data_IF_165328335898
#
_entry.id   IF_165328335898
#
_cell.length_a   1.000
_cell.length_b   1.000
_cell.length_c   1.000
_cell.angle_alpha   90.00
_cell.angle_beta   90.00
_cell.angle_gamma   90.00
#
_symmetry.space_group_name_H-M   'P 1'
#
loop_
_entity.id
_entity.type
_entity.pdbx_description
1 polymer ?
#
# COMPACT_ATOMS: atom_id res chain seq x y z
N UNK A 1 -1.38 -42.68 -18.44
CA UNK A 1 -0.84 -40.97 -18.01
C UNK A 1 -1.56 -40.25 -19.26
N UNK A 2 -2.50 -39.11 -19.07
CA UNK A 2 -2.50 -37.97 -20.38
C UNK A 2 -2.06 -37.18 -21.06
N UNK A 3 -1.77 -37.04 -21.54
CA UNK A 3 -1.20 -35.98 -22.42
C UNK A 3 -0.83 -34.67 -21.99
N UNK A 4 0.02 -34.01 -21.18
CA UNK A 4 0.28 -32.44 -21.02
C UNK A 4 -0.34 -31.68 -21.50
N UNK A 5 -0.59 -31.69 -23.00
CA UNK A 5 -1.68 -30.97 -24.02
C UNK A 5 -2.91 -31.21 -23.92
N UNK A 6 -3.31 -32.36 -23.48
CA UNK A 6 -4.76 -32.79 -23.31
C UNK A 6 -5.21 -32.05 -22.22
N UNK A 7 -4.17 -32.19 -21.18
CA UNK A 7 -4.80 -32.01 -19.44
C UNK A 7 -4.51 -30.09 -20.07
N UNK A 8 -4.24 -29.55 -20.21
CA UNK A 8 -4.11 -28.34 -20.26
C UNK A 8 -5.19 -27.64 -21.71
N UNK A 9 -5.70 -28.58 -22.54
CA UNK A 9 -6.74 -28.01 -23.78
C UNK A 9 -5.96 -27.37 -24.69
N UNK A 10 -4.05 -27.52 -24.82
CA UNK A 10 -3.78 -26.92 -26.32
C UNK A 10 -2.98 -27.44 -26.94
N UNK A 11 -2.32 -27.09 -27.93
CA UNK A 11 -2.02 -27.97 -29.39
C UNK A 11 -0.75 -27.72 -28.81
N UNK A 12 0.36 -29.27 -29.32
CA UNK A 12 1.55 -29.08 -29.41
C UNK A 12 2.42 -28.33 -29.53
N UNK A 13 1.79 -27.11 -30.68
CA UNK A 13 2.75 -25.78 -31.07
C UNK A 13 1.87 -24.57 -29.96
N UNK A 14 1.43 -24.69 -29.19
CA UNK A 14 1.01 -23.61 -28.52
C UNK A 14 2.27 -22.60 -27.78
N UNK A 15 1.51 -21.34 -28.15
CA UNK A 15 3.15 -20.95 -27.10
C UNK A 15 3.10 -20.83 -25.76
N UNK A 16 3.99 -20.10 -25.02
CA UNK A 16 4.14 -20.12 -23.24
C UNK A 16 3.36 -19.57 -22.81
N UNK A 17 3.40 -18.47 -23.98
CA UNK A 17 1.97 -17.62 -22.81
C UNK A 17 -0.07 -18.18 -23.38
N UNK A 18 -0.49 -18.80 -24.65
CA UNK A 18 -1.38 -19.79 -24.59
C UNK A 18 -1.10 -21.00 -23.72
N UNK A 19 -0.16 -21.64 -23.26
CA UNK A 19 0.25 -22.70 -21.87
C UNK A 19 -0.27 -21.65 -20.75
N UNK A 20 0.13 -20.59 -20.63
CA UNK A 20 0.08 -20.28 -19.37
C UNK A 20 -1.45 -19.49 -19.45
N UNK A 21 -2.02 -19.09 -20.23
CA UNK A 21 -3.65 -18.72 -20.30
C UNK A 21 -4.57 -19.92 -20.18
N UNK A 22 -4.16 -20.98 -20.63
CA UNK A 22 -4.96 -22.68 -20.40
C UNK A 22 -5.26 -22.59 -18.57
N UNK A 23 -3.97 -22.93 -18.24
CA UNK A 23 -3.26 -23.15 -17.02
C UNK A 23 -4.10 -22.54 -16.10
N UNK A 24 -4.07 -20.99 -15.98
CA UNK A 24 -5.04 -19.95 -15.20
C UNK A 24 -6.07 -20.25 -15.50
N UNK A 25 -7.11 -20.77 -16.41
CA UNK A 25 -8.62 -21.04 -16.67
C UNK A 25 -8.62 -22.72 -15.76
N UNK A 26 -7.72 -23.44 -15.97
CA UNK A 26 -8.02 -24.64 -15.60
C UNK A 26 -7.75 -24.32 -13.86
N UNK A 27 -6.77 -23.57 -13.99
CA UNK A 27 -6.76 -23.15 -11.98
C UNK A 27 -7.87 -22.95 -11.72
N UNK A 28 -8.46 -21.40 -12.17
CA UNK A 28 -9.37 -20.95 -11.42
C UNK A 28 -10.63 -21.56 -11.27
N UNK A 29 -10.74 -22.83 -12.08
CA UNK A 29 -12.58 -23.37 -12.63
C UNK A 29 -12.09 -24.51 -11.42
N UNK A 30 -11.09 -24.96 -10.96
CA UNK A 30 -11.13 -25.90 -10.09
C UNK A 30 -10.13 -25.59 -8.75
N UNK A 31 -10.03 -24.05 -8.52
CA UNK A 31 -9.32 -23.70 -7.16
C UNK A 31 -10.24 -24.38 -6.07
N UNK A 32 -9.62 -24.91 -4.71
CA UNK A 32 -9.96 -25.31 -3.89
C UNK A 32 -10.99 -24.74 -2.91
N UNK A 33 -10.91 -23.23 -3.03
CA UNK A 33 -12.00 -22.69 -2.12
C UNK A 33 -12.95 -22.50 -3.10
N UNK A 34 -12.91 -22.67 -4.36
CA UNK A 34 -14.67 -22.89 -5.24
C UNK A 34 -15.09 -24.02 -5.18
N UNK A 35 -14.40 -25.37 -4.99
CA UNK A 35 -14.71 -26.71 -5.10
C UNK A 35 -14.07 -26.95 -3.63
N UNK A 36 -14.50 -27.04 -2.74
CA UNK A 36 -14.63 -27.26 -1.44
C UNK A 36 -14.70 -28.67 -1.55
N UNK A 37 -14.00 -29.68 -0.83
CA UNK A 37 -13.97 -31.08 -0.54
C UNK A 37 -14.34 -32.10 -1.98
N UNK A 38 -14.00 -31.02 -2.60
CA UNK A 38 -14.40 -32.24 -4.40
C UNK A 38 -13.09 -32.69 -4.55
N UNK A 39 -12.49 -34.07 -4.20
CA UNK A 39 -11.40 -34.63 -4.56
C UNK A 39 -11.24 -34.72 -6.37
N UNK A 40 -12.39 -35.18 -7.04
CA UNK A 40 -11.94 -35.04 -8.43
C UNK A 40 -11.78 -33.77 -8.99
N UNK A 41 -12.15 -32.40 -8.35
CA UNK A 41 -11.25 -30.79 -8.76
C UNK A 41 -10.02 -30.75 -8.36
N UNK A 42 -9.51 -31.50 -6.92
CA UNK A 42 -8.63 -31.97 -6.72
C UNK A 42 -7.22 -31.88 -7.66
N UNK A 43 -7.85 -33.32 -8.18
CA UNK A 43 -6.96 -34.21 -9.38
C UNK A 43 -6.58 -33.46 -10.05
N UNK A 44 -7.74 -32.91 -10.92
CA UNK A 44 -7.60 -32.02 -11.64
C UNK A 44 -6.66 -31.12 -11.82
N UNK A 45 -6.94 -30.14 -10.70
CA UNK A 45 -5.96 -29.36 -10.18
C UNK A 45 -4.11 -29.04 -10.29
N UNK A 46 -3.85 -30.74 -9.37
CA UNK A 46 -2.62 -31.71 -9.86
C UNK A 46 -2.26 -31.42 -10.73
N UNK A 47 -2.89 -32.51 -11.75
CA UNK A 47 -2.94 -32.44 -13.14
C UNK A 47 -2.37 -31.20 -13.96
N UNK A 48 -3.34 -30.50 -13.93
CA UNK A 48 -3.12 -29.08 -14.34
C UNK A 48 -1.74 -28.38 -13.95
N UNK A 49 -1.23 -28.48 -12.89
CA UNK A 49 -0.16 -27.75 -12.24
C UNK A 49 1.16 -28.64 -12.58
N UNK A 50 1.09 -30.07 -12.89
CA UNK A 50 2.54 -30.46 -13.41
C UNK A 50 2.43 -30.83 -14.68
N UNK A 51 1.45 -30.46 -15.71
CA UNK A 51 1.22 -30.11 -17.14
C UNK A 51 2.02 -28.96 -17.17
N UNK A 52 1.69 -28.03 -16.65
CA UNK A 52 2.11 -26.48 -16.45
C UNK A 52 3.76 -26.61 -16.25
N UNK A 53 3.92 -27.04 -14.86
CA UNK A 53 5.58 -26.98 -14.89
C UNK A 53 6.14 -27.74 -16.05
N UNK A 54 5.77 -28.61 -16.61
CA UNK A 54 6.31 -28.92 -17.98
C UNK A 54 6.45 -28.43 -19.00
N UNK A 55 5.78 -28.03 -19.60
CA UNK A 55 5.19 -27.35 -20.83
C UNK A 55 5.59 -25.69 -20.55
N UNK A 56 6.00 -25.18 -19.45
CA UNK A 56 6.02 -23.96 -19.63
C UNK A 56 7.80 -23.88 -19.50
N UNK A 57 8.61 -24.74 -18.89
CA UNK A 57 10.02 -24.70 -19.02
C UNK A 57 10.36 -25.39 -20.66
N UNK A 58 11.47 -24.31 -21.12
CA UNK A 58 11.44 -24.53 -22.60
C UNK A 58 12.19 -26.49 -22.83
N UNK A 59 13.25 -26.29 -21.64
CA UNK A 59 14.26 -27.70 -21.75
C UNK A 59 13.42 -29.02 -21.17
N UNK A 60 12.27 -28.58 -20.57
CA UNK A 60 11.58 -29.40 -20.14
C UNK A 60 10.36 -30.36 -20.95
N UNK A 61 9.66 -29.20 -21.69
CA UNK A 61 9.15 -29.05 -22.96
C UNK A 61 9.60 -29.63 -24.00
N UNK A 62 10.76 -29.73 -24.20
CA UNK A 62 11.66 -30.32 -25.12
C UNK A 62 11.95 -31.79 -24.55
N UNK A 63 11.93 -32.52 -23.76
CA UNK A 63 12.72 -33.57 -23.39
C UNK A 63 11.17 -34.03 -23.34
N UNK A 64 9.92 -33.53 -22.72
CA UNK A 64 8.68 -33.91 -22.85
C UNK A 64 8.27 -34.41 -24.26
N UNK A 65 8.43 -33.36 -25.21
CA UNK A 65 8.35 -33.85 -26.65
C UNK A 65 9.06 -34.85 -27.38
N UNK A 66 10.14 -35.43 -26.96
CA UNK A 66 11.01 -35.98 -27.38
C UNK A 66 10.49 -37.68 -26.88
N UNK A 67 10.50 -37.76 -25.60
CA UNK A 67 10.63 -38.87 -24.76
C UNK A 67 9.04 -39.19 -24.10
N UNK A 68 8.29 -37.97 -24.18
CA UNK A 68 6.76 -38.63 -23.41
C UNK A 68 7.10 -38.24 -21.70
N UNK A 69 6.26 -38.60 -20.79
CA UNK A 69 7.01 -38.83 -19.33
C UNK A 69 7.58 -39.36 -19.12
N UNK A 70 8.34 -40.49 -20.16
CA UNK A 70 9.75 -41.37 -19.49
C UNK A 70 10.73 -40.59 -19.36
N UNK A 71 10.64 -39.26 -20.41
CA UNK A 71 12.20 -38.43 -20.45
C UNK A 71 12.11 -37.61 -19.16
N UNK A 72 11.08 -37.51 -18.34
CA UNK A 72 10.75 -36.70 -16.97
C UNK A 72 11.68 -37.42 -16.02
N UNK A 73 11.64 -38.80 -15.85
CA UNK A 73 11.74 -39.57 -14.48
C UNK A 73 13.68 -39.73 -14.29
N UNK A 74 14.26 -39.32 -14.99
CA UNK A 74 15.44 -39.32 -14.94
C UNK A 74 16.62 -38.15 -15.07
N UNK A 75 15.90 -36.74 -14.07
CA UNK A 75 16.65 -36.08 -14.06
C UNK A 75 16.22 -35.29 -12.55
N UNK A 76 17.56 -34.23 -12.01
CA UNK A 76 17.18 -33.51 -10.55
C UNK A 76 16.10 -33.10 -10.31
N UNK A 77 15.01 -33.53 -10.29
CA UNK A 77 13.83 -32.70 -9.90
C UNK A 77 12.48 -34.47 -10.07
N UNK A 78 13.14 -35.58 -10.26
CA UNK A 78 11.93 -36.30 -10.61
C UNK A 78 10.71 -36.68 -9.64
N UNK A 79 10.72 -35.83 -8.54
CA UNK A 79 9.76 -36.08 -7.63
C UNK A 79 8.29 -35.83 -7.88
N UNK A 80 7.36 -36.14 -8.85
CA UNK A 80 5.51 -35.86 -9.57
C UNK A 80 5.07 -35.01 -8.35
N UNK A 81 4.49 -34.15 -8.47
CA UNK A 81 3.32 -33.06 -7.38
C UNK A 81 2.48 -34.55 -6.74
N UNK A 82 2.54 -35.50 -7.29
CA UNK A 82 1.23 -36.47 -6.50
C UNK A 82 1.04 -36.40 -5.42
N UNK A 83 2.35 -36.34 -4.71
CA UNK A 83 2.16 -36.56 -2.85
C UNK A 83 2.76 -35.18 -2.33
N UNK A 84 2.17 -33.75 -3.47
CA UNK A 84 2.25 -32.31 -2.89
C UNK A 84 1.14 -32.16 -2.33
N UNK A 85 0.79 -31.86 -0.93
CA UNK A 85 -0.44 -31.11 -0.73
C UNK A 85 -0.76 -29.99 -1.72
N UNK A 86 -2.25 -29.40 -1.99
CA UNK A 86 -2.97 -28.66 -2.70
C UNK A 86 -2.02 -27.11 -2.57
N UNK A 87 -2.19 -26.87 -1.08
CA UNK A 87 -1.73 -25.39 -0.70
C UNK A 87 -0.20 -25.88 -0.77
N UNK A 88 1.18 -26.79 -0.92
CA UNK A 88 2.51 -26.25 -1.46
C UNK A 88 2.25 -26.29 -2.95
N UNK A 89 1.55 -26.96 -3.73
CA UNK A 89 1.42 -26.37 -5.47
C UNK A 89 0.58 -24.92 -5.60
N UNK A 90 -0.19 -24.31 -4.52
CA UNK A 90 -0.59 -23.18 -4.82
C UNK A 90 0.18 -22.17 -4.31
N UNK A 91 1.14 -22.43 -3.35
CA UNK A 91 2.11 -21.59 -2.75
C UNK A 91 3.15 -21.42 -3.96
N UNK A 92 3.74 -22.67 -4.44
CA UNK A 92 4.70 -22.86 -5.78
C UNK A 92 3.92 -22.08 -7.12
N UNK A 93 2.80 -21.98 -7.37
CA UNK A 93 2.03 -21.34 -8.46
C UNK A 93 1.34 -20.36 -8.42
N UNK A 94 1.38 -20.06 -7.34
CA UNK A 94 0.11 -18.62 -6.80
C UNK A 94 0.50 -17.12 -6.99
N UNK A 95 1.68 -17.18 -7.28
CA UNK A 95 2.38 -15.72 -8.25
C UNK A 95 2.21 -15.95 -9.59
N UNK A 96 1.54 -16.75 -10.22
CA UNK A 96 0.97 -16.67 -11.64
C UNK A 96 -0.54 -15.66 -11.64
N UNK A 97 -1.16 -15.78 -10.42
CA UNK A 97 -2.14 -14.91 -10.50
C UNK A 97 -2.03 -13.28 -10.17
N UNK A 98 -0.67 -12.90 -9.38
CA UNK A 98 -0.35 -11.55 -9.29
C UNK A 98 1.19 -10.96 -10.24
N UNK A 99 0.97 -10.30 -10.81
CA UNK A 99 1.29 -9.16 -11.98
C UNK A 99 2.83 -9.38 -11.02
N UNK A 100 3.84 -10.07 -10.88
CA UNK A 100 5.22 -9.93 -11.13
C UNK A 100 6.01 -11.58 -11.36
N UNK A 101 7.03 -11.08 -12.60
CA UNK A 101 7.89 -12.28 -13.46
C UNK A 101 8.77 -12.85 -12.25
N UNK A 102 8.95 -12.71 -10.71
CA UNK A 102 10.55 -13.16 -9.98
C UNK A 102 10.35 -14.43 -9.36
N UNK A 103 9.31 -15.06 -8.93
CA UNK A 103 9.33 -15.81 -8.11
C UNK A 103 10.13 -17.36 -8.36
N UNK A 104 9.82 -17.98 -9.61
CA UNK A 104 10.03 -19.29 -10.34
C UNK A 104 11.38 -19.53 -10.53
N UNK A 105 12.30 -18.14 -10.78
CA UNK A 105 13.74 -18.50 -10.32
C UNK A 105 14.70 -18.69 -9.09
N UNK A 106 13.88 -19.04 -8.06
CA UNK A 106 14.08 -19.33 -6.66
C UNK A 106 14.20 -20.81 -6.31
N UNK A 107 13.40 -21.44 -6.33
CA UNK A 107 13.08 -22.71 -6.20
C UNK A 107 13.75 -23.71 -7.29
N UNK A 108 14.46 -23.59 -8.85
CA UNK A 108 15.16 -24.57 -9.59
C UNK A 108 16.56 -24.00 -9.90
N UNK A 109 17.70 -23.87 -8.68
CA UNK A 109 18.77 -23.84 -8.96
C UNK A 109 19.24 -22.96 -10.21
N UNK A 110 19.76 -21.99 -9.99
CA UNK A 110 20.72 -21.37 -10.22
C UNK A 110 21.27 -20.44 -9.92
N UNK A 111 22.68 -20.84 -9.36
CA UNK A 111 23.59 -20.01 -8.21
C UNK A 111 23.56 -18.70 -8.54
N UNK A 112 22.64 -18.28 -7.46
CA UNK A 112 22.48 -16.54 -7.13
C UNK A 112 24.06 -16.45 -6.22
N UNK A 113 24.14 -15.43 -7.62
CA UNK A 113 25.32 -14.51 -7.35
C UNK A 113 24.90 -13.64 -5.84
N UNK A 114 25.10 -13.90 -4.54
CA UNK A 114 24.56 -12.97 -3.47
C UNK A 114 25.00 -11.77 -4.05
N UNK A 115 24.03 -11.00 -4.61
CA UNK A 115 23.70 -9.25 -4.59
C UNK A 115 24.18 -9.34 -3.19
N UNK A 116 25.18 -8.49 -3.33
CA UNK A 116 25.94 -7.70 -1.81
C UNK A 116 24.58 -6.61 -1.79
N UNK A 117 24.14 -7.42 -0.59
CA UNK A 117 22.66 -6.40 -0.58
C UNK A 117 23.01 -4.94 -0.17
N UNK A 118 22.94 -4.20 -1.09
CA UNK A 118 22.93 -2.65 -0.71
C UNK A 118 22.72 -1.83 0.54
N UNK A 119 22.58 -0.83 0.72
CA UNK A 119 22.19 0.41 1.96
C UNK A 119 20.70 -0.23 1.96
N UNK A 120 19.97 -0.32 2.90
CA UNK A 120 18.74 -0.51 2.99
C UNK A 120 17.93 0.94 3.33
N UNK A 121 16.90 0.35 2.36
CA UNK A 121 15.59 1.38 2.11
C UNK A 121 14.96 2.08 3.66
N UNK A 122 15.11 3.41 3.98
CA UNK A 122 14.84 3.90 5.26
C UNK A 122 13.18 4.53 5.05
N UNK A 123 12.67 4.48 5.52
CA UNK A 123 11.22 5.03 5.76
C UNK A 123 10.67 6.07 7.33
N UNK A 124 10.47 6.58 6.78
CA UNK A 124 10.09 7.91 7.59
C UNK A 124 8.44 8.43 7.47
N UNK A 125 7.95 9.07 8.55
CA UNK A 125 6.38 9.33 8.39
C UNK A 125 6.59 10.82 8.99
N UNK A 126 6.11 11.46 7.78
CA UNK A 126 6.04 13.01 8.17
C UNK A 126 4.86 13.86 9.20
N UNK A 127 4.44 13.90 9.79
CA UNK A 127 2.87 14.89 10.19
C UNK A 127 3.45 16.68 9.40
N UNK A 128 2.08 16.68 8.59
CA UNK A 128 1.91 17.90 7.64
C UNK A 128 0.90 18.29 8.33
N UNK A 129 0.27 19.94 8.31
CA UNK A 129 -0.96 20.21 8.56
C UNK A 129 -1.62 20.72 7.26
N UNK A 130 -3.21 20.57 7.30
CA UNK A 130 -3.61 21.16 5.79
C UNK A 130 -3.05 22.06 5.10
N UNK A 131 -2.49 23.31 5.63
CA UNK A 131 -1.61 23.96 5.02
C UNK A 131 -0.66 24.02 4.31
N UNK A 132 0.00 22.91 4.92
CA UNK A 132 1.17 22.88 3.90
C UNK A 132 0.78 21.59 3.28
N UNK A 133 0.14 20.87 3.42
CA UNK A 133 -0.88 19.64 2.24
C UNK A 133 -1.21 20.88 1.09
N UNK A 134 -2.27 21.88 1.37
CA UNK A 134 -2.47 22.31 0.20
C UNK A 134 -1.56 23.39 -1.02
N UNK A 135 -0.59 24.09 0.15
CA UNK A 135 0.33 24.83 -0.75
C UNK A 135 1.61 24.00 -1.31
N UNK A 136 1.38 22.83 -0.49
CA UNK A 136 2.90 22.33 -0.86
C UNK A 136 4.54 22.70 -0.38
N UNK A 137 5.52 22.55 -1.06
CA UNK A 137 6.53 23.19 -0.77
C UNK A 137 7.99 22.37 -0.61
N UNK A 138 8.72 22.90 -0.41
CA UNK A 138 9.81 21.85 0.19
C UNK A 138 10.31 21.77 1.64
N UNK A 139 10.43 20.18 2.24
CA UNK A 139 10.82 20.69 3.73
C UNK A 139 11.86 19.76 3.94
N UNK A 140 12.75 20.08 5.20
CA UNK A 140 14.05 19.66 5.29
C UNK A 140 14.03 18.59 6.48
N UNK A 141 14.19 17.61 6.69
CA UNK A 141 14.17 16.93 8.07
C UNK A 141 15.91 16.66 8.29
N UNK A 142 16.18 16.10 9.42
CA UNK A 142 17.40 15.20 9.58
C UNK A 142 16.64 14.08 10.10
N UNK A 143 17.53 13.21 9.02
CA UNK A 143 17.59 11.58 9.77
C UNK A 143 18.61 11.27 9.80
N UNK A 144 18.10 9.55 10.86
CA UNK A 144 19.39 8.84 11.44
C UNK A 144 19.92 7.82 10.53
N UNK A 145 20.84 7.65 9.59
CA UNK A 145 21.32 7.02 8.31
C UNK A 145 22.64 6.57 8.58
N UNK A 146 22.96 5.56 7.86
CA UNK A 146 24.08 4.68 8.16
C UNK A 146 25.05 5.44 7.14
N UNK A 147 26.16 6.17 7.09
CA UNK A 147 26.90 6.60 6.27
C UNK A 147 28.14 6.06 5.49
N UNK A 148 28.90 5.89 5.46
CA UNK A 148 30.34 5.12 4.72
C UNK A 148 30.79 6.57 5.70
N UNK A 149 32.79 5.98 5.96
CA UNK A 149 33.20 6.73 6.76
C UNK A 149 34.52 6.92 5.75
N UNK A 150 34.78 8.25 5.56
CA UNK A 150 35.84 8.30 4.93
C UNK A 150 37.34 7.49 5.23
N UNK A 151 37.89 6.76 3.87
CA UNK A 151 39.12 6.38 4.66
C UNK A 151 39.14 4.89 5.38
N UNK A 152 37.84 4.58 5.58
CA UNK A 152 37.19 2.85 6.18
C UNK A 152 37.46 2.16 5.30
N UNK A 153 37.87 1.32 4.66
CA UNK A 153 37.16 -0.22 4.13
C UNK A 153 36.39 -0.87 4.69
N UNK A 154 35.24 -1.36 4.32
CA UNK A 154 34.69 -2.62 4.72
C UNK A 154 34.99 -3.53 4.65
N UNK A 155 35.32 -5.14 5.72
CA UNK A 155 35.99 -5.74 5.87
C UNK A 155 34.94 -7.08 5.54
N UNK A 156 35.31 -8.30 4.63
CA UNK A 156 34.63 -9.40 5.06
C UNK A 156 34.34 -10.07 6.60
N UNK A 157 33.16 -9.92 6.60
CA UNK A 157 32.36 -10.87 7.78
C UNK A 157 33.34 -12.55 8.22
N UNK A 158 34.25 -12.18 8.83
CA UNK A 158 34.55 -13.51 9.40
C UNK A 158 33.82 -14.63 9.80
N UNK A 159 33.03 -14.31 10.31
CA UNK A 159 31.74 -15.54 10.70
C UNK A 159 30.98 -16.11 9.53
N UNK A 160 31.06 -15.45 8.63
CA UNK A 160 30.00 -15.64 7.28
C UNK A 160 31.12 -15.79 5.98
N UNK A 161 32.49 -15.71 6.18
CA UNK A 161 33.21 -15.88 4.89
C UNK A 161 32.62 -14.67 4.01
N UNK A 162 31.91 -13.52 4.33
CA UNK A 162 31.41 -12.39 3.06
C UNK A 162 30.25 -13.04 2.50
N UNK A 163 29.15 -13.97 2.62
CA UNK A 163 28.19 -14.44 2.15
C UNK A 163 27.02 -14.21 2.58
N UNK A 164 26.88 -13.50 4.19
CA UNK A 164 25.77 -12.91 4.93
C UNK A 164 25.35 -13.84 5.53
N UNK A 165 25.37 -15.33 5.43
CA UNK A 165 24.27 -16.51 5.98
C UNK A 165 24.77 -17.47 6.77
N UNK A 166 24.80 -18.50 7.61
CA UNK A 166 25.40 -18.90 8.23
C UNK A 166 24.32 -20.28 7.78
N UNK A 167 24.99 -21.39 7.32
CA UNK A 167 24.51 -22.72 7.90
C UNK A 167 24.48 -23.78 8.79
N UNK A 168 23.22 -23.93 9.47
CA UNK A 168 22.88 -24.99 10.50
C UNK A 168 22.62 -25.95 10.42
N UNK A 169 23.24 -27.14 10.50
CA UNK A 169 22.70 -28.46 10.57
C UNK A 169 22.59 -28.62 11.61
N UNK A 170 20.72 -29.60 11.51
CA UNK A 170 20.31 -29.79 12.82
C UNK A 170 20.10 -30.63 12.72
N UNK A 171 20.33 -32.01 13.49
CA UNK A 171 19.75 -33.36 13.36
C UNK A 171 18.52 -34.23 13.80
N UNK A 172 17.52 -34.06 13.08
CA UNK A 172 16.09 -34.40 13.04
C UNK A 172 15.79 -36.01 13.13
N UNK A 173 14.88 -36.70 13.59
CA UNK A 173 14.29 -37.31 13.67
C UNK A 173 14.10 -38.34 12.01
N UNK A 174 14.34 -37.29 11.10
CA UNK A 174 14.24 -37.62 9.77
C UNK A 174 15.22 -37.34 9.14
N UNK A 175 16.38 -37.29 9.68
CA UNK A 175 17.64 -37.17 9.02
C UNK A 175 18.49 -35.46 9.05
N UNK A 176 19.65 -35.18 8.44
CA UNK A 176 19.99 -33.74 8.67
C UNK A 176 19.36 -32.79 8.06
N UNK A 177 18.89 -31.98 8.70
CA UNK A 177 17.86 -30.39 8.23
C UNK A 177 19.34 -29.21 7.88
N UNK A 178 19.46 -29.23 6.85
CA UNK A 178 20.33 -27.60 6.94
C UNK A 178 19.65 -26.60 6.81
N UNK A 179 19.57 -25.71 7.88
CA UNK A 179 18.83 -24.56 8.06
C UNK A 179 19.86 -23.37 7.50
N UNK A 180 19.49 -22.36 6.52
CA UNK A 180 20.14 -21.15 6.21
C UNK A 180 19.84 -19.86 7.14
N UNK A 181 20.57 -19.33 8.17
CA UNK A 181 20.19 -18.56 8.85
C UNK A 181 20.75 -17.17 8.74
N UNK A 182 20.67 -16.24 9.44
CA UNK A 182 20.80 -14.22 8.66
C UNK A 182 22.77 -14.96 9.84
N UNK A 183 23.54 -14.08 9.66
CA UNK A 183 24.75 -14.41 9.94
C UNK A 183 24.59 -12.84 11.13
N UNK A 184 24.77 -13.24 11.93
CA UNK A 184 24.03 -12.69 13.65
C UNK A 184 25.56 -11.19 13.36
N UNK A 185 26.99 -11.49 13.15
CA UNK A 185 27.44 -10.61 13.45
C UNK A 185 27.84 -9.52 11.97
N UNK A 186 27.13 -9.66 10.66
CA UNK A 186 27.07 -8.39 9.83
C UNK A 186 25.77 -8.71 9.39
N UNK A 187 24.51 -9.19 10.30
CA UNK A 187 23.11 -9.16 10.40
C UNK A 187 22.64 -9.37 8.62
N UNK A 188 23.39 -9.88 7.84
CA UNK A 188 22.72 -10.69 6.40
C UNK A 188 23.46 -10.17 5.68
N UNK A 189 24.87 -8.93 5.93
CA UNK A 189 25.48 -8.01 5.33
C UNK A 189 26.58 -8.82 4.22
N UNK A 190 26.89 -9.64 5.10
CA UNK A 190 28.37 -9.98 4.56
C UNK A 190 29.87 -9.43 4.92
N UNK A 191 29.71 -8.12 5.39
CA UNK A 191 30.55 -7.19 5.30
C UNK A 191 30.30 -6.45 6.69
N UNK A 192 31.77 -6.18 7.49
CA UNK A 192 31.76 -5.38 8.57
C UNK A 192 32.58 -4.12 8.42
N UNK A 193 31.79 -3.31 9.47
CA UNK A 193 33.11 -1.56 9.45
C UNK A 193 32.40 -0.66 8.25
N UNK A 194 33.36 0.04 8.35
CA UNK A 194 33.51 1.30 6.72
C UNK A 194 32.08 2.05 6.30
N UNK A 195 31.15 2.14 8.15
CA UNK A 195 30.09 2.47 7.88
C UNK A 195 29.70 2.72 9.46
N UNK A 196 28.94 4.18 9.64
CA UNK A 196 28.52 4.71 11.16
C UNK A 196 26.65 5.09 10.74
N UNK A 197 26.19 5.47 12.01
CA UNK A 197 25.18 6.14 12.08
C UNK A 197 25.63 7.81 12.24
N UNK A 198 25.43 8.63 11.35
CA UNK A 198 24.65 9.56 11.12
C UNK A 198 23.70 10.53 11.02
N UNK A 199 23.89 11.75 11.31
CA UNK A 199 22.40 12.51 11.68
C UNK A 199 22.44 13.55 10.17
N UNK A 200 22.04 13.54 9.05
CA UNK A 200 21.66 14.07 8.00
C UNK A 200 20.86 14.78 7.59
N UNK A 201 20.48 16.33 7.01
CA UNK A 201 19.54 16.59 6.49
C UNK A 201 19.18 16.29 5.30
N UNK A 202 17.99 16.47 5.13
CA UNK A 202 17.02 15.71 3.71
C UNK A 202 16.26 16.40 3.28
N UNK A 203 16.30 17.35 2.25
CA UNK A 203 15.01 18.10 1.67
C UNK A 203 14.62 17.32 0.46
N UNK A 204 13.24 17.54 0.68
CA UNK A 204 11.99 17.04 -0.44
C UNK A 204 11.11 17.89 -1.06
N UNK A 205 10.65 17.79 -2.01
CA UNK A 205 9.26 18.74 -2.10
C UNK A 205 8.26 17.76 -1.80
N UNK A 206 7.17 18.62 -1.15
CA UNK A 206 5.73 18.34 -0.82
C UNK A 206 4.93 18.55 -2.18
N UNK A 207 4.34 17.75 -2.73
CA UNK A 207 3.38 17.81 -3.68
C UNK A 207 1.96 18.53 -3.09
N UNK A 208 1.52 19.69 -3.92
CA UNK A 208 0.17 20.44 -3.58
C UNK A 208 -0.90 18.81 -3.75
N UNK A 209 -1.95 19.18 -2.84
CA UNK A 209 -2.77 18.33 -2.51
C UNK A 209 -2.56 17.27 -2.17
N UNK A 210 -1.11 16.77 -1.92
CA UNK A 210 -0.89 15.36 -0.96
C UNK A 210 -1.82 14.95 -0.19
N UNK A 211 -2.26 13.68 -0.11
CA UNK A 211 -2.96 12.87 1.45
C UNK A 211 -1.83 12.09 1.68
N UNK A 212 -2.66 11.32 2.91
CA UNK A 212 -2.21 10.34 3.37
C UNK A 212 -1.94 8.65 3.37
N UNK A 213 -2.52 9.13 1.74
CA UNK A 213 -2.19 7.25 0.63
C UNK A 213 -1.06 7.90 0.11
N UNK A 214 -0.31 9.17 -0.42
CA UNK A 214 0.61 9.31 -0.93
C UNK A 214 1.79 8.77 -0.27
N UNK A 215 2.87 8.31 -0.70
CA UNK A 215 4.52 8.51 -0.33
C UNK A 215 5.49 9.09 -1.21
N UNK A 216 6.92 9.75 -1.19
CA UNK A 216 7.48 10.03 -1.85
C UNK A 216 9.17 8.96 -1.99
N UNK A 217 10.15 8.76 -2.68
CA UNK A 217 10.75 7.96 -2.74
C UNK A 217 11.95 9.33 -3.15
N UNK A 218 13.03 9.34 -2.08
CA UNK A 218 14.10 10.21 -2.51
C UNK A 218 15.24 9.20 -2.86
N UNK A 219 15.51 9.45 -4.04
CA UNK A 219 16.57 8.09 -4.30
C UNK A 219 18.13 8.35 -2.98
N UNK A 220 18.68 7.47 -3.63
CA UNK A 220 19.91 7.10 -2.42
C UNK A 220 20.02 7.95 -1.66
N UNK A 221 18.80 8.23 -0.58
CA UNK A 221 19.04 9.04 0.52
C UNK A 221 18.99 8.05 2.04
N UNK A 222 18.33 6.71 1.79
CA UNK A 222 18.18 5.57 2.41
C UNK A 222 19.95 5.73 3.33
N UNK A 223 19.96 4.43 3.92
CA UNK A 223 20.95 3.52 4.55
C UNK A 223 22.06 3.72 3.13
N UNK A 224 23.47 4.42 3.65
CA UNK A 224 24.43 4.17 2.32
C UNK A 224 24.72 2.56 2.18
N UNK A 225 25.13 2.24 1.33
CA UNK A 225 26.09 0.80 1.23
C UNK A 225 27.10 0.21 1.38
N UNK A 226 27.94 -0.60 0.74
CA UNK A 226 28.96 -0.21 0.95
C UNK A 226 29.97 0.10 -0.32
N UNK A 227 29.25 0.10 -1.19
CA UNK A 227 29.98 0.78 -2.35
C UNK A 227 28.42 1.65 -2.67
N UNK A 228 28.93 2.79 -3.78
CA UNK A 228 27.83 3.92 -3.85
C UNK A 228 26.62 3.78 -4.87
N UNK A 229 26.78 2.67 -5.87
CA UNK A 229 26.26 2.55 -6.88
C UNK A 229 24.86 1.22 -5.88
N UNK A 230 25.10 1.23 -4.42
CA UNK A 230 24.22 0.16 -3.81
C UNK A 230 23.52 0.72 -3.16
N UNK A 231 23.21 2.05 -2.67
CA UNK A 231 22.61 3.45 -1.81
C UNK A 231 21.20 2.96 -1.62
N UNK A 232 20.33 2.85 -0.72
CA UNK A 232 19.32 2.71 -0.72
C UNK A 232 18.42 3.81 -0.60
N UNK A 233 17.14 3.89 -0.32
CA UNK A 233 15.80 5.23 -1.20
C UNK A 233 15.43 5.70 0.82
N UNK A 234 15.26 6.74 0.68
CA UNK A 234 14.33 7.49 1.63
C UNK A 234 13.09 7.45 0.95
N UNK A 235 12.05 6.70 1.72
CA UNK A 235 10.45 6.69 1.59
C UNK A 235 9.89 7.20 2.47
N UNK A 236 9.42 8.24 1.91
CA UNK A 236 8.94 9.62 3.06
C UNK A 236 7.10 9.37 2.66
N UNK A 237 6.60 8.63 4.38
CA UNK A 237 5.16 8.98 3.93
C UNK A 237 5.09 10.34 4.92
N UNK A 238 3.32 10.89 4.39
CA UNK A 238 2.88 11.84 4.94
C UNK A 238 1.93 11.48 5.71
N UNK A 239 1.47 12.00 6.81
CA UNK A 239 0.31 11.60 8.15
C UNK A 239 -0.01 13.16 7.93
N UNK A 240 -1.51 13.77 7.82
CA UNK A 240 -2.06 14.43 8.04
C UNK A 240 -2.60 14.50 9.17
N UNK A 241 -1.99 15.52 9.92
CA UNK A 241 -2.46 16.87 11.68
C UNK A 241 -3.98 16.58 11.25
N UNK A 242 -4.32 16.11 12.61
CA UNK A 242 -5.67 16.90 13.40
C UNK A 242 -5.79 18.43 12.61
N UNK A 243 -6.72 19.12 12.24
CA UNK A 243 -7.14 20.48 12.19
C UNK A 243 -8.26 20.70 13.26
N UNK A 244 -8.22 21.95 14.08
CA UNK A 244 -8.94 22.78 15.16
C UNK A 244 -10.85 23.17 14.14
N UNK A 245 -10.43 23.36 12.94
CA UNK A 245 -11.44 23.48 12.59
C UNK A 245 -12.29 22.57 11.40
N UNK A 246 -11.27 22.24 10.61
CA UNK A 246 -11.54 21.43 9.34
C UNK A 246 -11.34 19.98 9.67
N UNK A 247 -12.68 19.48 8.33
CA UNK A 247 -12.18 17.64 8.36
C UNK A 247 -11.67 17.60 6.85
N UNK A 248 -10.52 16.66 6.92
CA UNK A 248 -10.38 16.67 5.00
C UNK A 248 -11.19 15.30 4.99
N UNK A 249 -11.74 15.00 3.49
CA UNK A 249 -12.39 13.82 3.02
C UNK A 249 -12.13 14.14 1.28
N UNK A 250 -10.84 13.44 0.86
CA UNK A 250 -10.58 13.31 -0.25
C UNK A 250 -10.12 14.98 -0.46
N UNK A 251 -10.73 15.42 -1.48
CA UNK A 251 -10.23 16.41 -2.00
C UNK A 251 -11.47 17.91 -1.15
N UNK A 252 -12.57 16.97 -0.63
CA UNK A 252 -13.30 17.89 -0.11
C UNK A 252 -12.68 18.88 1.23
N UNK A 253 -13.28 19.71 1.88
CA UNK A 253 -13.21 20.51 3.20
C UNK A 253 -14.62 20.48 4.22
N UNK A 254 -14.53 20.15 5.02
CA UNK A 254 -15.84 20.00 5.74
C UNK A 254 -15.33 21.28 7.27
N UNK A 255 -16.62 22.12 7.30
CA UNK A 255 -16.32 22.66 8.61
C UNK A 255 -17.90 23.18 9.14
N UNK A 256 -18.06 23.43 10.13
CA UNK A 256 -19.33 23.80 11.30
C UNK A 256 -19.16 24.87 11.43
N UNK A 257 -20.18 25.67 11.05
CA UNK A 257 -19.75 27.06 11.86
C UNK A 257 -21.58 27.61 12.29
N UNK A 258 -21.17 28.20 13.59
CA UNK A 258 -22.86 28.48 14.33
C UNK A 258 -23.04 30.40 14.13
N UNK A 259 -24.14 30.36 13.76
CA UNK A 259 -25.22 31.44 13.37
C UNK A 259 -26.09 32.47 14.09
N UNK A 260 -26.24 33.04 14.49
CA UNK A 260 -27.35 33.58 15.27
C UNK A 260 -28.98 33.29 14.65
N UNK A 261 -29.99 33.08 15.60
CA UNK A 261 -31.30 32.60 15.09
C UNK A 261 -31.94 33.84 14.22
N UNK A 262 -31.30 35.29 14.41
CA UNK A 262 -31.67 35.99 13.39
C UNK A 262 -30.72 35.73 12.38
N UNK A 263 -30.15 35.88 12.25
CA UNK A 263 -29.76 35.56 10.40
C UNK A 263 -29.64 34.26 9.97
N UNK A 264 -30.26 33.37 10.96
CA UNK A 264 -30.93 32.27 10.12
C UNK A 264 -32.29 32.74 9.58
N UNK A 265 -33.16 33.53 10.27
CA UNK A 265 -34.20 33.82 9.62
C UNK A 265 -34.42 34.79 8.45
N UNK A 266 -33.33 35.80 8.33
CA UNK A 266 -33.11 37.02 7.67
C UNK A 266 -32.30 36.93 6.37
N UNK A 267 -31.03 36.01 7.01
CA UNK A 267 -29.95 35.58 5.55
C UNK A 267 -29.07 36.65 6.16
N UNK A 268 -28.03 36.50 6.25
CA UNK A 268 -26.55 37.51 6.24
C UNK A 268 -25.76 36.73 5.31
N UNK A 269 -24.41 37.86 5.37
CA UNK A 269 -22.92 37.21 4.68
C UNK A 269 -22.32 37.40 5.83
N UNK A 270 -21.92 35.98 5.77
CA UNK A 270 -20.51 35.89 7.16
C UNK A 270 -19.70 35.68 6.73
N UNK A 271 -18.83 35.87 7.51
CA UNK A 271 -16.97 35.76 6.30
C UNK A 271 -16.46 33.97 7.30
N UNK A 272 -16.36 33.50 6.26
CA UNK A 272 -15.78 32.21 6.72
C UNK A 272 -14.67 31.32 6.67
N UNK A 273 -13.61 31.14 7.38
CA UNK A 273 -12.52 30.49 7.10
C UNK A 273 -12.58 29.66 6.03
N UNK A 274 -11.18 29.38 4.97
CA UNK A 274 -11.19 28.37 4.28
C UNK A 274 -9.47 28.63 4.29
N UNK A 275 -9.28 27.07 3.56
CA UNK A 275 -7.88 26.39 3.88
C UNK A 275 -6.74 27.68 3.57
N UNK A 276 -7.11 28.43 2.26
CA UNK A 276 -6.62 29.65 1.82
C UNK A 276 -7.31 30.72 2.26
N UNK A 277 -7.38 31.46 3.23
CA UNK A 277 -7.95 32.65 3.84
C UNK A 277 -9.19 32.62 4.21
N UNK A 278 -9.71 33.68 3.90
CA UNK A 278 -11.35 33.92 4.51
C UNK A 278 -12.54 34.04 2.81
N UNK A 279 -13.29 33.77 2.94
CA UNK A 279 -14.31 33.88 2.02
C UNK A 279 -15.87 34.29 2.73
N UNK A 280 -16.72 35.32 2.00
CA UNK A 280 -17.80 35.38 2.25
C UNK A 280 -18.69 34.62 1.70
N UNK A 281 -19.54 33.61 2.60
CA UNK A 281 -20.53 33.23 2.18
C UNK A 281 -22.14 33.93 2.63
N UNK A 282 -23.08 33.72 1.95
CA UNK A 282 -24.20 34.31 2.24
C UNK A 282 -24.94 33.17 2.51
N UNK A 283 -25.74 33.49 3.23
CA UNK A 283 -26.58 32.54 4.38
C UNK A 283 -27.98 32.93 3.70
N UNK A 284 -28.72 32.34 2.78
CA UNK A 284 -30.14 32.36 2.62
C UNK A 284 -31.17 32.43 4.04
N UNK A 285 -32.40 33.30 3.58
CA UNK A 285 -33.30 33.66 4.33
C UNK A 285 -33.79 32.33 4.80
N UNK A 286 -34.11 32.00 6.04
CA UNK A 286 -34.73 30.38 6.33
C UNK A 286 -33.98 29.56 6.51
N UNK A 287 -32.97 29.21 6.67
CA UNK A 287 -32.26 28.24 6.52
C UNK A 287 -31.97 27.16 7.74
N UNK A 288 -32.33 25.85 7.45
CA UNK A 288 -32.30 25.22 7.99
C UNK A 288 -31.44 24.82 9.62
N UNK A 289 -31.17 24.39 10.66
CA UNK A 289 -29.83 23.99 11.26
C UNK A 289 -29.34 22.32 10.73
N UNK A 290 -28.48 22.50 10.54
CA UNK A 290 -27.99 20.74 10.05
C UNK A 290 -27.57 21.03 8.79
N UNK A 291 -28.18 22.14 7.91
CA UNK A 291 -28.09 22.15 6.60
C UNK A 291 -26.67 22.42 6.09
N UNK A 292 -25.73 21.96 5.11
CA UNK A 292 -24.53 22.19 4.90
C UNK A 292 -24.61 22.91 2.98
N UNK A 293 -23.43 24.06 2.83
CA UNK A 293 -23.84 25.00 2.37
C UNK A 293 -22.27 25.02 1.38
N UNK A 294 -22.43 24.71 0.31
CA UNK A 294 -20.97 24.24 -0.63
C UNK A 294 -20.25 25.50 -0.93
N UNK A 295 -19.18 25.57 -0.78
CA UNK A 295 -18.14 26.37 -1.44
C UNK A 295 -17.74 26.33 -2.47
N UNK A 296 -17.63 26.06 -4.06
CA UNK A 296 -17.34 25.85 -4.80
C UNK A 296 -15.82 26.16 -4.83
N UNK A 297 -14.91 25.15 -5.22
CA UNK A 297 -13.35 25.14 -5.58
C UNK A 297 -12.32 25.81 -4.21
N UNK A 298 -12.89 25.38 -3.25
CA UNK A 298 -12.55 25.95 -1.45
C UNK A 298 -11.76 24.88 -0.69
N UNK A 299 -12.00 23.91 -1.61
CA UNK A 299 -11.66 22.77 -0.93
C UNK A 299 -9.89 22.53 -1.18
N UNK A 300 -9.26 20.93 -1.24
CA UNK A 300 -8.18 20.85 -1.38
C UNK A 300 -7.76 20.70 -2.87
N UNK A 301 -6.19 20.93 -3.10
CA UNK A 301 -6.42 20.56 -4.51
C UNK A 301 -6.29 19.49 -4.80
N UNK A 302 -6.38 19.04 -5.77
CA UNK A 302 -6.73 16.94 -6.66
C UNK A 302 -5.85 17.15 -7.69
N UNK A 303 -4.60 16.95 -7.22
CA UNK A 303 -3.30 16.36 -8.41
C UNK A 303 -3.41 15.50 -9.90
N UNK A 304 -4.73 14.61 -9.68
CA UNK A 304 -4.82 14.42 -10.47
C UNK A 304 -6.07 14.96 -11.82
N UNK A 305 -6.81 15.93 -11.05
CA UNK A 305 -7.87 16.55 -11.63
C UNK A 305 -7.71 17.93 -12.32
N UNK A 306 -6.41 18.57 -11.25
CA UNK A 306 -6.10 19.72 -11.67
C UNK A 306 -7.33 20.88 -10.99
N UNK A 307 -7.92 20.35 -9.93
CA UNK A 307 -9.08 21.10 -9.86
C UNK A 307 -8.98 20.80 -8.48
N UNK A 308 -9.18 22.04 -7.58
CA UNK A 308 -9.63 22.18 -6.06
C UNK A 308 -11.14 21.36 -5.45
N UNK A 309 -11.43 20.73 -4.83
CA UNK A 309 -12.60 20.59 -4.45
C UNK A 309 -13.06 21.32 -3.69
N UNK A 310 -14.16 20.89 -2.95
CA UNK A 310 -14.93 22.03 -2.62
C UNK A 310 -14.95 22.19 -1.38
N UNK A 311 -15.68 23.86 -0.16
CA UNK A 311 -15.82 23.53 1.15
C UNK A 311 -17.39 23.02 1.25
N UNK A 312 -17.45 22.50 2.16
CA UNK A 312 -18.49 22.27 3.14
C UNK A 312 -19.20 22.65 4.31
N UNK A 313 -20.10 23.65 4.33
CA UNK A 313 -19.94 24.46 5.70
C UNK A 313 -21.31 23.78 6.45
N UNK A 314 -21.53 23.23 7.58
CA UNK A 314 -22.42 22.65 8.02
C UNK A 314 -22.99 24.26 9.02
N UNK A 315 -24.34 24.50 8.74
CA UNK A 315 -24.59 25.30 9.89
C UNK A 315 -25.53 25.16 10.54
N UNK A 316 -25.04 25.44 11.86
CA UNK A 316 -25.62 25.34 13.32
C UNK A 316 -26.56 26.67 13.65
N UNK A 317 -27.38 26.81 14.01
CA UNK A 317 -28.22 27.80 14.80
C UNK A 317 -28.15 27.83 16.36
N UNK A 318 -27.34 28.66 16.89
CA UNK A 318 -27.45 28.75 17.97
C UNK A 318 -28.49 29.49 19.10
N UNK A 319 -28.94 29.46 20.27
CA UNK A 319 -29.45 30.33 20.77
C UNK A 319 -28.49 31.22 22.01
N UNK A 320 -28.83 32.35 21.91
CA UNK A 320 -28.24 33.93 22.72
C UNK A 320 -28.28 33.53 24.17
N UNK A 321 -27.03 33.20 25.01
CA UNK A 321 -26.84 33.49 26.44
C UNK A 321 -27.09 34.90 26.58
N UNK A 322 -27.66 35.98 25.89
CA UNK A 322 -28.27 37.09 26.60
C UNK A 322 -29.40 37.46 27.24
N UNK A 323 -29.50 37.66 28.27
CA UNK A 323 -30.82 37.86 28.96
C UNK A 323 -31.14 39.03 29.86
N UNK A 324 -30.46 39.89 28.83
CA UNK A 324 -31.02 41.17 28.84
C UNK A 324 -32.39 41.75 28.81
N UNK A 325 -33.18 42.51 29.56
CA UNK A 325 -34.74 42.75 29.61
C UNK A 325 -34.86 43.03 28.54
N UNK A 326 -33.99 43.85 27.88
CA UNK A 326 -34.84 43.97 26.43
C UNK A 326 -35.26 42.87 24.97
N UNK A 327 -33.71 42.00 25.99
CA UNK A 327 -33.96 40.67 24.91
C UNK A 327 -35.12 39.66 25.16
N UNK A 328 -34.90 40.09 26.64
CA UNK A 328 -36.02 38.62 26.72
C UNK A 328 -37.75 39.29 26.60
N UNK A 329 -37.84 40.57 26.43
CA UNK A 329 -39.05 41.31 25.99
C UNK A 329 -38.91 40.64 24.50
N UNK A 330 -38.09 40.62 23.76
CA UNK A 330 -38.34 40.61 22.31
C UNK A 330 -38.90 38.98 21.95
N UNK A 331 -37.72 38.24 22.73
CA UNK A 331 -38.45 36.83 22.38
C UNK A 331 -39.83 36.37 22.72
N UNK A 332 -40.27 37.05 23.82
CA UNK A 332 -41.51 36.97 24.49
C UNK A 332 -42.71 37.12 23.12
N UNK A 333 -42.22 38.46 22.50
CA UNK A 333 -42.79 38.91 21.76
C UNK A 333 -42.95 37.97 20.37
N UNK A 334 -41.86 37.28 19.80
CA UNK A 334 -41.72 36.24 19.08
C UNK A 334 -42.41 35.12 19.03
N UNK A 335 -42.54 34.47 20.67
CA UNK A 335 -43.40 33.63 21.25
C UNK A 335 -44.91 33.73 21.11
N UNK A 336 -45.50 35.06 21.22
CA UNK A 336 -46.99 35.34 20.35
C UNK A 336 -47.23 35.05 19.02
N UNK A 337 -45.93 35.56 18.15
CA UNK A 337 -46.14 35.23 16.90
C UNK A 337 -45.93 34.17 16.00
N UNK A 338 -45.36 33.29 16.59
CA UNK A 338 -44.84 31.96 16.35
C UNK A 338 -45.91 30.96 17.24
N UNK A 339 -46.46 31.22 18.31
CA UNK A 339 -46.88 30.14 19.01
C UNK A 339 -46.07 28.53 19.41
N UNK A 340 -46.59 27.79 19.48
CA UNK A 340 -46.37 27.00 20.14
C UNK A 340 -46.12 25.34 19.39
N UNK A 341 -46.15 25.74 18.23
CA UNK A 341 -46.08 24.40 17.29
C UNK A 341 -44.74 23.87 17.71
N UNK A 342 -44.93 22.61 17.61
CA UNK A 342 -43.52 21.37 18.08
C UNK A 342 -43.98 20.28 16.67
N UNK A 343 -42.80 20.43 15.74
CA UNK A 343 -42.33 19.47 14.98
C UNK A 343 -41.83 18.37 15.42
N UNK A 344 -42.19 16.89 15.10
CA UNK A 344 -41.08 15.79 15.51
C UNK A 344 -40.93 15.12 14.15
N UNK A 345 -39.44 14.77 14.02
CA UNK A 345 -38.79 14.04 13.34
C UNK A 345 -38.26 13.16 14.16
N UNK A 346 -38.02 11.64 13.11
CA UNK A 346 -36.74 10.28 13.60
C UNK A 346 -36.23 10.72 13.82
N UNK A 347 -35.44 10.10 14.74
CA UNK A 347 -34.11 10.83 15.40
C UNK A 347 -33.41 9.85 14.11
N UNK A 348 -32.69 10.63 14.25
CA UNK A 348 -31.10 10.14 12.93
C UNK A 348 -30.00 9.65 13.72
#
# INVERSE_FOLDING_TARGET
MRDYYDILGVSKNSSNDEIKKAYRKIAIKYHPDKNPDDKAAEEKFKEAAEAYSVLSDADKKQRYDQFGHAGLNNGPGAGGFSNMDVNDIFSAFGDIFGDSDNIFGSMFGNQRQTRRKGGSNLKISIPLTLEEMYSGGSKTVKIKRLERIDGQSPQKCSACGGSGQLKRVSQSFLGQVVNIVECNNCHGQGMIGGRDKKTTEVTFDIPQGVSSEHYQVVESMGNQGFDSSDDGDLIVYFEEKEHSLFIRNGSDIYLSISIGYHQAVMGDKVTVPTINGNVNLTIPKGIKSGQIVRIKGKGMPDARRRLNGDQFVKINIITSDNRSKDFILLVEKMKEILGNDISCSKFE
#
